data_IF_730233274155
#
_entry.id   IF_730233274155
#
_cell.length_a   1.000
_cell.length_b   1.000
_cell.length_c   1.000
_cell.angle_alpha   90.00
_cell.angle_beta   90.00
_cell.angle_gamma   90.00
#
_symmetry.space_group_name_H-M   'P 1'
#
loop_
_entity.id
_entity.type
_entity.pdbx_description
1 polymer ?
#
# COMPACT_ATOMS: atom_id res chain seq x y z
N UNK A 1 -15.82 10.54 4.54
CA UNK A 1 -15.34 11.35 5.40
C UNK A 1 -14.69 12.39 5.39
N UNK A 2 -14.85 13.64 5.60
CA UNK A 2 -14.67 14.98 5.64
C UNK A 2 -14.10 15.34 7.00
N UNK A 3 -13.07 14.94 7.66
CA UNK A 3 -12.65 15.66 8.67
C UNK A 3 -11.97 17.13 8.91
N UNK A 4 -12.55 17.70 9.73
CA UNK A 4 -12.00 19.24 10.51
C UNK A 4 -10.32 19.13 10.78
N UNK A 5 -9.71 20.12 10.23
CA UNK A 5 -8.59 20.29 10.27
C UNK A 5 -7.98 19.78 12.11
N UNK A 6 -8.80 20.66 12.88
CA UNK A 6 -8.76 20.01 13.93
C UNK A 6 -9.03 18.64 14.43
N UNK A 7 -9.93 17.80 13.78
CA UNK A 7 -9.85 16.78 14.61
C UNK A 7 -8.61 15.95 13.80
N UNK A 8 -8.11 16.25 12.39
CA UNK A 8 -7.44 15.60 12.17
C UNK A 8 -5.73 15.60 12.96
N UNK A 9 -5.81 17.12 13.41
CA UNK A 9 -4.96 17.73 14.05
C UNK A 9 -4.59 16.08 15.59
N UNK A 10 -6.23 15.79 15.92
CA UNK A 10 -6.29 15.49 17.73
C UNK A 10 -5.78 14.38 17.24
N UNK A 11 -6.64 13.83 16.27
CA UNK A 11 -6.76 11.99 16.24
C UNK A 11 -4.73 11.93 15.38
N UNK A 12 -4.38 12.57 14.81
CA UNK A 12 -2.92 12.43 14.77
C UNK A 12 -1.48 12.47 16.03
N UNK A 13 -2.03 13.44 16.93
CA UNK A 13 -1.89 13.79 18.39
C UNK A 13 -2.04 12.71 19.04
N UNK A 14 -3.18 11.74 19.19
CA UNK A 14 -3.06 10.89 19.54
C UNK A 14 -2.78 9.14 19.43
N UNK A 15 -2.24 9.06 18.06
CA UNK A 15 -1.35 8.29 17.45
C UNK A 15 0.09 8.63 17.68
N UNK A 16 0.21 9.65 17.86
CA UNK A 16 1.65 10.05 18.07
C UNK A 16 2.20 9.54 19.89
N UNK A 17 0.93 9.72 20.49
CA UNK A 17 1.18 9.27 22.13
C UNK A 17 1.14 8.29 22.58
N UNK A 18 0.16 7.18 21.28
CA UNK A 18 0.08 5.66 21.60
C UNK A 18 1.40 5.32 21.05
N UNK A 19 2.46 5.81 20.31
CA UNK A 19 3.71 5.42 20.20
C UNK A 19 3.81 4.87 18.79
N UNK A 20 2.40 4.59 18.05
CA UNK A 20 2.88 3.92 16.39
C UNK A 20 2.82 4.97 15.45
N UNK A 21 2.94 6.01 15.19
CA UNK A 21 3.54 6.55 14.78
C UNK A 21 4.33 8.43 15.18
N UNK A 22 5.62 8.55 14.26
CA UNK A 22 5.67 10.23 14.82
C UNK A 22 6.04 11.43 13.96
N UNK A 23 6.10 12.88 14.45
CA UNK A 23 5.53 13.50 13.45
C UNK A 23 7.36 14.01 12.77
N UNK A 24 6.95 14.13 11.60
CA UNK A 24 8.51 14.50 10.78
C UNK A 24 8.40 16.28 10.22
N UNK A 25 9.27 16.55 9.66
CA UNK A 25 8.87 17.81 9.13
C UNK A 25 7.59 17.22 8.06
N UNK A 26 6.37 18.17 7.87
CA UNK A 26 5.17 18.32 6.67
C UNK A 26 4.29 17.10 6.94
N UNK A 27 4.39 16.28 7.61
CA UNK A 27 3.99 14.83 8.15
C UNK A 27 4.16 14.06 9.44
N UNK A 28 3.66 12.63 8.88
CA UNK A 28 4.14 11.73 10.25
C UNK A 28 4.57 10.63 9.27
N UNK A 29 5.73 9.82 10.26
CA UNK A 29 6.22 8.58 9.95
C UNK A 29 5.94 7.54 10.98
N UNK A 30 5.57 6.46 10.37
CA UNK A 30 5.89 5.22 11.06
C UNK A 30 7.21 5.11 12.43
N UNK A 31 7.25 4.86 13.27
CA UNK A 31 8.03 4.32 14.47
C UNK A 31 8.94 3.20 14.11
N UNK A 32 8.24 2.45 13.18
CA UNK A 32 9.25 1.08 12.79
C UNK A 32 9.97 1.53 11.38
N UNK A 33 11.07 1.35 11.46
CA UNK A 33 11.80 0.77 10.23
C UNK A 33 11.49 0.28 9.70
N UNK A 34 10.37 -0.75 9.28
CA UNK A 34 10.67 -2.17 8.84
C UNK A 34 10.52 -2.06 7.67
N UNK A 35 11.09 -1.62 6.71
CA UNK A 35 10.72 -1.63 4.99
C UNK A 35 11.08 -3.00 4.94
N UNK A 36 10.59 -4.02 4.50
CA UNK A 36 10.32 -5.28 4.55
C UNK A 36 11.10 -5.49 2.78
N UNK A 37 12.48 -6.01 2.35
CA UNK A 37 12.78 -5.82 1.10
C UNK A 37 12.04 -6.52 0.11
N UNK A 38 11.84 -5.87 -1.31
CA UNK A 38 11.11 -6.03 -2.55
C UNK A 38 11.12 -7.73 -2.33
N UNK A 39 12.46 -8.26 -2.61
CA UNK A 39 12.33 -9.16 -2.89
C UNK A 39 11.85 -10.52 -1.65
N UNK A 40 11.61 -10.30 -0.30
CA UNK A 40 10.84 -11.13 0.93
C UNK A 40 9.17 -10.27 0.51
N UNK A 41 8.85 -9.03 0.17
CA UNK A 41 7.54 -9.26 -0.42
C UNK A 41 7.09 -9.58 -1.21
N UNK A 42 7.91 -10.15 -2.12
CA UNK A 42 7.21 -10.78 -3.47
C UNK A 42 6.97 -12.17 -3.29
N UNK A 43 7.52 -12.78 -2.05
CA UNK A 43 7.43 -14.17 -1.52
C UNK A 43 6.19 -14.16 -0.79
N UNK A 44 6.07 -13.21 0.20
CA UNK A 44 4.73 -13.13 1.02
C UNK A 44 3.58 -12.76 0.49
N UNK A 45 2.77 -13.80 0.58
CA UNK A 45 1.10 -14.09 0.77
C UNK A 45 1.27 -13.77 -1.06
N UNK A 46 2.36 -14.78 -1.52
CA UNK A 46 2.35 -15.13 -3.22
C UNK A 46 1.13 -15.22 -4.10
N UNK A 47 0.60 -16.77 -3.25
CA UNK A 47 -0.57 -17.15 -3.38
C UNK A 47 -1.74 -16.33 -3.51
N UNK A 48 -1.79 -15.28 -2.77
CA UNK A 48 -3.04 -14.54 -2.51
C UNK A 48 -2.63 -13.17 -3.57
N UNK A 49 -1.85 -12.82 -4.19
CA UNK A 49 -1.25 -11.95 -4.95
C UNK A 49 -1.61 -12.68 -6.09
N UNK A 50 -1.24 -13.66 -6.49
CA UNK A 50 -1.66 -14.72 -7.59
C UNK A 50 -3.01 -14.41 -8.41
N UNK A 51 -3.73 -14.83 -7.31
CA UNK A 51 -5.46 -14.84 -7.12
C UNK A 51 -6.02 -13.74 -7.49
N UNK A 52 -5.23 -12.37 -6.92
CA UNK A 52 -5.92 -11.17 -7.06
C UNK A 52 -5.44 -10.53 -8.55
N UNK A 53 -4.30 -10.58 -9.29
CA UNK A 53 -3.72 -10.70 -10.81
C UNK A 53 -4.22 -11.51 -11.38
N UNK A 54 -4.90 -13.08 -10.89
CA UNK A 54 -5.86 -13.50 -11.69
C UNK A 54 -7.19 -13.11 -12.06
N UNK A 55 -7.86 -12.66 -11.01
CA UNK A 55 -8.95 -12.05 -11.10
C UNK A 55 -9.04 -10.41 -11.78
N UNK A 56 -8.15 -9.79 -11.38
CA UNK A 56 -7.94 -8.65 -12.43
C UNK A 56 -7.81 -8.26 -13.43
N UNK A 57 -7.21 -9.96 -13.81
CA UNK A 57 -6.75 -10.06 -15.89
C UNK A 57 -7.97 -10.41 -16.49
N UNK A 58 -9.18 -10.84 -15.73
CA UNK A 58 -10.68 -11.37 -16.44
C UNK A 58 -11.32 -10.03 -16.72
N UNK A 59 -11.05 -8.85 -15.75
CA UNK A 59 -11.58 -7.24 -16.61
C UNK A 59 -10.96 -6.53 -17.54
N UNK A 60 -9.92 -7.23 -18.25
CA UNK A 60 -8.86 -6.89 -19.18
C UNK A 60 -9.52 -7.16 -20.26
N UNK A 61 -9.63 -6.29 -21.46
CA UNK A 61 -10.16 -6.66 -22.68
C UNK A 61 -9.33 -6.44 -23.83
N UNK A 62 -9.44 -6.75 -24.80
CA UNK A 62 -8.39 -6.54 -26.27
C UNK A 62 -8.12 -4.97 -26.28
N UNK A 63 -7.33 -4.61 -26.83
CA UNK A 63 -6.81 -2.88 -26.88
C UNK A 63 -6.99 -2.20 -25.73
N UNK A 64 -6.84 -2.59 -25.08
CA UNK A 64 -6.69 -1.67 -23.46
C UNK A 64 -5.18 -1.36 -22.97
N UNK A 65 -5.10 -0.05 -22.97
CA UNK A 65 -3.76 0.42 -22.51
C UNK A 65 -3.64 0.71 -21.01
N UNK A 66 -2.81 0.04 -20.36
CA UNK A 66 -2.79 -0.55 -18.91
C UNK A 66 -1.75 -0.17 -18.23
N UNK A 67 -1.90 0.95 -17.33
CA UNK A 67 0.02 1.55 -16.33
C UNK A 67 -0.67 0.35 -15.23
N UNK A 68 0.73 -0.28 -14.98
CA UNK A 68 0.99 -1.37 -14.60
C UNK A 68 1.98 -0.79 -12.85
N UNK A 69 1.47 -0.50 -11.50
CA UNK A 69 2.62 0.00 -10.60
C UNK A 69 4.28 -1.53 -10.66
N UNK A 70 5.20 -0.65 -10.50
CA UNK A 70 6.01 -1.41 -10.06
C UNK A 70 5.97 -2.11 -8.56
N UNK A 71 4.54 -2.05 -7.66
CA UNK A 71 4.84 -2.78 -6.46
C UNK A 71 5.11 -4.43 -6.42
N UNK A 72 5.27 -5.27 -5.76
CA UNK A 72 5.51 -6.98 -5.43
C UNK A 72 3.79 -7.41 -6.11
N UNK A 73 2.78 -6.74 -5.46
CA UNK A 73 1.61 -7.41 -6.27
C UNK A 73 1.14 -7.30 -7.29
N UNK A 74 1.61 -6.22 -8.22
CA UNK A 74 0.86 -5.54 -9.38
C UNK A 74 1.96 -6.41 -10.25
N UNK A 75 2.92 -6.65 -10.59
CA UNK A 75 3.64 -6.97 -10.73
C UNK A 75 3.40 -8.75 -11.40
N UNK A 76 2.54 -9.28 -10.57
CA UNK A 76 2.25 -10.65 -10.71
C UNK A 76 1.15 -10.58 -12.22
N UNK A 77 0.84 -9.28 -12.37
CA UNK A 77 -0.54 -8.95 -13.97
C UNK A 77 0.83 -9.38 -15.03
N UNK A 78 1.74 -9.45 -15.06
CA UNK A 78 2.35 -10.07 -16.46
C UNK A 78 2.48 -11.31 -16.90
N UNK A 79 1.76 -11.96 -15.70
CA UNK A 79 1.36 -13.72 -15.95
C UNK A 79 0.52 -14.08 -16.41
N UNK A 80 -0.62 -13.06 -16.81
CA UNK A 80 -2.10 -13.65 -17.37
C UNK A 80 -2.08 -12.55 -18.71
#
# INVERSE_FOLDING_TARGET
MEGSQNTIRRDINELVKSGTIKKVYGGVSDNLNLLVPFNERKITSRTTKTLIAKTASEFINDGDIIFIDSSTTTVNMVNF
#
